data_IF_635698345110
#
_entry.id   IF_635698345110
#
_cell.length_a   1.000
_cell.length_b   1.000
_cell.length_c   1.000
_cell.angle_alpha   90.00
_cell.angle_beta   90.00
_cell.angle_gamma   90.00
#
_symmetry.space_group_name_H-M   'P 1'
#
loop_
_entity.id
_entity.type
_entity.pdbx_description
1 polymer ?
#
# COMPACT_ATOMS: atom_id res chain seq x y z
N UNK A 1 -25.30 20.56 11.35
CA UNK A 1 -24.06 21.05 11.07
C UNK A 1 -23.14 19.61 11.46
N UNK A 2 -23.17 17.91 12.38
CA UNK A 2 -22.49 17.43 12.28
C UNK A 2 -22.26 16.64 11.07
N UNK A 3 -23.00 16.52 9.94
CA UNK A 3 -22.76 15.55 8.55
C UNK A 3 -21.17 16.55 7.96
N UNK A 4 -21.65 17.49 8.06
CA UNK A 4 -20.29 18.47 6.94
C UNK A 4 -18.62 17.80 7.80
N UNK A 5 -18.82 17.96 9.30
CA UNK A 5 -17.81 17.56 10.04
C UNK A 5 -17.42 16.27 9.70
N UNK A 6 -17.95 15.60 9.59
CA UNK A 6 -17.78 14.05 9.39
C UNK A 6 -17.50 13.71 8.22
N UNK A 7 -18.08 14.34 6.69
CA UNK A 7 -17.40 14.15 5.46
C UNK A 7 -15.56 15.03 5.75
N UNK A 8 -15.46 15.81 5.91
CA UNK A 8 -14.21 17.16 6.07
C UNK A 8 -13.35 15.94 6.70
N UNK A 9 -13.63 15.16 8.20
CA UNK A 9 -12.89 14.26 8.86
C UNK A 9 -12.36 13.42 7.99
N UNK A 10 -13.38 12.35 7.01
CA UNK A 10 -13.34 11.20 6.34
C UNK A 10 -12.44 11.65 5.51
N UNK A 11 -12.01 12.77 4.69
CA UNK A 11 -11.81 13.37 3.57
C UNK A 11 -10.35 13.38 3.96
N UNK A 12 -10.25 14.06 4.99
CA UNK A 12 -8.57 14.60 5.69
C UNK A 12 -7.78 13.00 6.14
N UNK A 13 -8.93 12.18 6.80
CA UNK A 13 -8.25 11.11 6.45
C UNK A 13 -7.82 10.28 5.49
N UNK A 14 -8.88 9.74 4.51
CA UNK A 14 -8.50 9.34 3.15
C UNK A 14 -6.80 10.02 2.68
N UNK A 15 -6.64 11.54 2.78
CA UNK A 15 -5.83 11.68 2.80
C UNK A 15 -4.54 11.52 3.24
N UNK A 16 -4.55 11.66 4.44
CA UNK A 16 -3.61 11.35 5.11
C UNK A 16 -2.80 9.82 5.19
N UNK A 17 -3.87 8.84 5.18
CA UNK A 17 -3.88 7.68 4.49
C UNK A 17 -3.15 7.37 3.10
N UNK A 18 -3.87 8.33 1.95
CA UNK A 18 -3.14 8.06 0.51
C UNK A 18 -1.27 8.84 1.00
N UNK A 19 -1.22 9.61 1.29
CA UNK A 19 0.01 9.72 1.71
C UNK A 19 0.75 8.89 2.37
N UNK A 20 0.55 8.31 3.43
CA UNK A 20 1.18 7.13 4.19
C UNK A 20 1.61 5.94 3.44
N UNK A 21 0.31 5.58 2.42
CA UNK A 21 0.69 4.60 1.15
C UNK A 21 1.48 5.11 0.19
N UNK A 22 1.53 6.28 -0.33
CA UNK A 22 2.87 6.51 -0.95
C UNK A 22 4.13 6.37 -0.53
N UNK A 23 4.29 7.31 0.60
CA UNK A 23 5.45 7.11 1.18
C UNK A 23 6.02 5.75 1.50
N UNK A 24 4.95 4.83 1.76
CA UNK A 24 6.03 3.40 1.72
C UNK A 24 6.02 2.84 0.50
N UNK A 25 5.26 3.07 -0.44
CA UNK A 25 5.82 2.89 -1.97
C UNK A 25 6.75 3.54 -2.36
N UNK A 26 7.07 4.56 -2.20
CA UNK A 26 8.45 5.19 -2.28
C UNK A 26 9.51 4.56 -0.93
N UNK A 27 9.64 3.84 0.35
CA UNK A 27 10.67 3.43 0.88
C UNK A 27 10.92 2.07 0.26
N UNK A 28 9.75 1.38 -0.37
CA UNK A 28 9.85 0.21 -0.90
C UNK A 28 10.51 0.37 -2.77
N UNK A 29 10.26 1.93 -2.86
CA UNK A 29 11.39 1.93 -4.28
C UNK A 29 10.33 1.48 -5.30
N UNK A 30 9.16 1.40 -5.21
CA UNK A 30 8.06 1.16 -6.22
C UNK A 30 8.21 2.46 -7.53
N UNK A 31 8.06 2.31 -8.82
CA UNK A 31 8.00 3.25 -9.68
C UNK A 31 6.51 3.95 -9.67
N UNK A 32 6.55 5.03 -10.08
CA UNK A 32 5.50 6.24 -10.17
C UNK A 32 4.40 5.49 -10.77
N UNK A 33 4.79 4.32 -11.92
CA UNK A 33 3.38 3.64 -12.17
C UNK A 33 2.86 2.38 -11.74
N UNK A 34 3.84 2.06 -11.16
CA UNK A 34 3.59 0.99 -9.74
C UNK A 34 2.01 1.32 -9.24
N UNK A 35 2.93 2.57 -8.31
CA UNK A 35 2.03 3.08 -7.19
C UNK A 35 0.85 3.70 -7.59
N UNK A 36 0.67 3.92 -8.94
CA UNK A 36 -0.06 4.93 -9.40
C UNK A 36 -1.42 3.68 -9.56
N UNK A 37 -0.91 2.25 -9.90
CA UNK A 37 -1.61 1.54 -10.63
C UNK A 37 -1.95 0.11 -9.39
N UNK A 38 -1.13 0.27 -8.23
CA UNK A 38 -1.78 -0.41 -7.11
C UNK A 38 -2.70 0.20 -6.02
N UNK A 39 -2.52 1.70 -5.92
CA UNK A 39 -3.56 2.22 -5.16
C UNK A 39 -4.73 2.83 -6.17
N UNK A 40 -4.81 2.66 -7.85
CA UNK A 40 -5.98 2.71 -8.43
C UNK A 40 -5.88 4.67 -8.41
N UNK A 41 -5.33 5.05 -8.38
CA UNK A 41 -5.20 6.62 -8.58
C UNK A 41 -4.50 7.48 -9.83
N UNK A 42 -4.58 8.56 -10.20
CA UNK A 42 -4.53 9.03 -11.18
C UNK A 42 -2.89 9.49 -11.11
N UNK A 43 -1.89 9.91 -12.18
CA UNK A 43 -0.17 10.27 -11.88
C UNK A 43 -0.61 11.71 -11.22
N UNK A 44 -1.67 12.72 -11.13
CA UNK A 44 -1.80 13.75 -10.72
C UNK A 44 -1.84 13.78 -8.93
N UNK A 45 -2.34 12.35 -8.60
CA UNK A 45 -2.79 12.44 -7.41
C UNK A 45 -1.86 11.89 -6.76
N UNK A 46 -1.08 10.65 -7.66
CA UNK A 46 -0.30 10.31 -6.43
C UNK A 46 1.21 11.40 -6.29
N UNK A 47 1.47 12.20 -7.71
CA UNK A 47 2.54 13.01 -7.69
C UNK A 47 2.01 14.08 -6.08
N UNK A 48 0.76 14.70 -6.35
CA UNK A 48 0.62 15.07 -5.11
C UNK A 48 0.53 14.55 -3.82
N UNK A 49 0.17 13.65 -3.79
CA UNK A 49 0.37 13.00 -2.28
C UNK A 49 1.59 13.10 -1.77
N UNK A 50 2.53 12.62 -3.01
CA UNK A 50 4.09 12.19 -2.77
C UNK A 50 4.64 13.61 -2.40
N UNK A 51 4.37 14.69 -2.66
CA UNK A 51 4.45 15.99 -2.23
C UNK A 51 4.15 16.40 -1.12
N UNK A 52 2.75 15.51 -0.71
CA UNK A 52 2.61 16.22 1.02
C UNK A 52 1.26 16.96 0.91
N UNK A 53 1.21 17.81 -0.84
CA UNK A 53 0.17 18.48 -0.95
C UNK A 53 -1.35 18.34 -1.36
N UNK A 54 -1.90 17.04 -0.32
CA UNK A 54 -2.74 16.51 -0.53
C UNK A 54 -3.16 17.05 1.24
N UNK A 55 -4.19 17.97 1.15
CA UNK A 55 -4.48 17.71 2.74
C UNK A 55 -6.28 17.22 2.77
N UNK A 56 -7.47 16.98 1.85
CA UNK A 56 -8.44 16.30 1.99
C UNK A 56 -8.34 15.98 0.72
N UNK A 57 -9.01 15.01 0.19
CA UNK A 57 -9.89 13.84 -0.90
C UNK A 57 -10.57 12.88 -0.76
N UNK A 58 -11.71 12.69 -1.50
CA UNK A 58 -12.31 11.93 -2.10
C UNK A 58 -11.82 10.91 -2.72
N UNK A 59 -11.58 9.70 -1.82
CA UNK A 59 -11.67 8.37 -2.41
C UNK A 59 -12.76 7.02 -2.25
N UNK A 60 -12.67 6.24 -3.51
CA UNK A 60 -13.98 5.03 -3.17
C UNK A 60 -13.69 4.29 -2.33
N UNK A 61 -14.40 3.34 -2.20
CA UNK A 61 -14.32 2.04 -0.89
C UNK A 61 -13.00 1.63 -1.60
N UNK A 62 -12.66 0.89 -3.28
CA UNK A 62 -11.93 0.03 -3.31
C UNK A 62 -10.61 0.79 -3.08
N UNK A 63 -10.09 1.78 -3.23
CA UNK A 63 -9.34 3.03 -3.28
C UNK A 63 -9.04 3.43 -1.70
N UNK A 64 -9.78 2.90 -0.91
CA UNK A 64 -9.86 3.29 0.52
C UNK A 64 -8.79 1.64 1.10
N UNK A 65 -9.61 0.70 0.55
CA UNK A 65 -9.19 -0.86 0.99
C UNK A 65 -7.79 -0.80 0.22
N UNK A 66 -7.38 -0.37 -0.62
CA UNK A 66 -6.15 -0.59 -1.42
C UNK A 66 -4.95 -0.37 -0.37
N UNK A 67 -5.36 0.96 -0.26
CA UNK A 67 -4.11 1.80 1.37
C UNK A 67 -4.41 0.51 2.46
N UNK A 68 -6.10 0.60 2.71
CA UNK A 68 -5.65 -0.38 3.90
C UNK A 68 -4.38 -1.78 4.03
N UNK A 69 -4.82 -2.49 3.13
CA UNK A 69 -3.78 -3.68 2.39
C UNK A 69 -2.29 -3.40 2.40
N UNK A 70 -2.06 -2.25 2.03
CA UNK A 70 -0.58 -1.63 1.42
C UNK A 70 -0.15 -1.34 3.01
N UNK A 71 -0.81 -0.61 3.95
CA UNK A 71 -0.64 -0.19 5.30
C UNK A 71 -0.35 -1.39 6.74
N UNK A 72 -1.11 -2.57 6.06
CA UNK A 72 -1.56 -3.89 7.29
C UNK A 72 0.13 -4.27 6.38
N UNK A 73 0.42 -4.58 5.15
CA UNK A 73 1.36 -5.15 4.89
C UNK A 73 2.47 -4.79 5.18
N UNK A 74 2.67 -3.21 5.74
CA UNK A 74 4.09 -2.76 5.85
C UNK A 74 3.85 -2.84 7.43
N UNK A 75 2.83 -2.91 8.33
CA UNK A 75 2.63 -3.38 9.77
C UNK A 75 3.25 -4.57 9.88
N UNK A 76 2.76 -5.55 8.76
CA UNK A 76 3.43 -7.03 9.18
C UNK A 76 4.98 -7.04 9.21
N UNK A 77 5.08 -6.61 8.11
CA UNK A 77 6.63 -6.92 7.78
C UNK A 77 7.72 -5.71 9.19
N UNK A 78 6.62 -4.50 9.56
CA UNK A 78 7.35 -4.24 10.76
C UNK A 78 7.66 -5.34 12.12
N UNK A 79 6.08 -5.88 12.36
CA UNK A 79 6.35 -7.34 13.37
C UNK A 79 7.22 -8.43 13.04
N UNK A 80 7.63 -8.70 11.68
CA UNK A 80 8.47 -9.62 11.16
C UNK A 80 9.90 -9.12 11.34
N UNK A 81 10.28 -7.86 10.89
CA UNK A 81 11.85 -7.93 10.86
C UNK A 81 11.94 -6.57 11.63
N UNK A 82 12.78 -6.90 12.27
CA UNK A 82 13.92 -6.15 13.22
C UNK A 82 14.50 -5.20 12.53
N UNK A 83 15.18 -5.51 11.54
CA UNK A 83 15.87 -4.37 10.89
C UNK A 83 15.37 -3.98 9.34
N UNK A 84 16.09 -2.37 9.45
CA UNK A 84 15.28 -1.73 7.98
C UNK A 84 15.78 -2.26 6.65
N UNK A 85 16.80 -3.23 6.55
CA UNK A 85 17.03 -3.35 5.16
C UNK A 85 15.75 -4.47 4.78
N UNK A 86 15.34 -5.43 5.83
CA UNK A 86 14.32 -6.61 5.15
C UNK A 86 12.96 -6.07 5.49
N UNK A 87 12.64 -4.86 6.18
CA UNK A 87 11.51 -4.41 6.46
C UNK A 87 10.81 -3.50 5.26
N UNK A 88 11.77 -2.75 4.70
CA UNK A 88 12.16 -2.24 3.32
C UNK A 88 12.35 -2.75 1.70
N UNK A 89 13.14 -3.90 1.59
CA UNK A 89 13.55 -5.14 0.70
C UNK A 89 12.79 -6.33 0.49
N UNK A 90 11.78 -6.62 1.62
CA UNK A 90 11.11 -7.66 1.36
C UNK A 90 10.40 -8.17 0.32
N UNK A 91 9.74 -6.42 -0.11
CA UNK A 91 8.99 -6.71 -1.07
C UNK A 91 9.46 -6.69 -2.57
N UNK A 92 10.97 -6.15 -3.02
CA UNK A 92 11.80 -6.36 -3.72
C UNK A 92 12.42 -7.49 -4.23
N UNK A 93 12.17 -8.82 -2.78
CA UNK A 93 12.90 -9.94 -3.25
C UNK A 93 12.21 -11.00 -4.07
N UNK A 94 12.95 -11.81 -4.47
CA UNK A 94 12.62 -13.03 -5.93
C UNK A 94 11.46 -13.65 -4.27
N UNK A 95 10.91 -14.05 -5.22
CA UNK A 95 9.69 -14.93 -4.11
C UNK A 95 9.26 -16.27 -4.88
N UNK A 96 10.17 -17.19 -4.23
CA UNK A 96 9.80 -18.94 -4.74
C UNK A 96 8.68 -19.44 -4.27
N UNK A 97 7.77 -19.11 -3.53
CA UNK A 97 6.64 -19.55 -2.82
C UNK A 97 5.47 -19.75 -4.30
N UNK A 98 4.57 -21.00 -4.52
CA UNK A 98 4.10 -20.92 -5.30
C UNK A 98 3.01 -20.10 -6.04
N UNK A 99 2.93 -19.04 -5.40
CA UNK A 99 2.00 -17.83 -5.91
C UNK A 99 2.41 -17.15 -6.37
N UNK A 100 3.83 -16.41 -6.32
CA UNK A 100 5.26 -15.56 -6.31
C UNK A 100 5.67 -15.84 -7.77
N UNK A 101 5.89 -17.19 -7.78
CA UNK A 101 6.53 -18.26 -8.94
C UNK A 101 7.79 -17.19 -9.50
N UNK A 102 8.59 -17.26 -8.65
CA UNK A 102 9.68 -16.07 -8.89
C UNK A 102 9.61 -15.14 -9.17
N UNK A 103 8.57 -14.13 -9.12
CA UNK A 103 8.43 -12.83 -9.06
C UNK A 103 8.12 -12.08 -7.68
N UNK A 104 9.06 -10.74 -8.02
CA UNK A 104 8.65 -10.10 -6.40
C UNK A 104 7.19 -9.64 -5.71
N UNK A 105 6.90 -9.76 -4.62
CA UNK A 105 5.40 -9.16 -4.62
C UNK A 105 5.39 -8.00 -4.35
N UNK A 106 6.46 -6.82 -5.15
CA UNK A 106 6.21 -5.27 -5.90
C UNK A 106 6.12 -5.37 -7.00
N UNK A 107 6.17 -6.60 -7.74
CA UNK A 107 5.92 -6.57 -9.67
C UNK A 107 4.46 -7.48 -9.21
N UNK A 108 4.33 -8.10 -8.50
CA UNK A 108 2.91 -8.58 -8.45
C UNK A 108 1.81 -7.59 -8.19
N UNK A 109 1.96 -6.98 -7.27
CA UNK A 109 1.34 -5.62 -6.42
C UNK A 109 1.02 -4.74 -7.45
N UNK A 110 2.23 -4.72 -8.41
CA UNK A 110 2.42 -3.33 -9.52
C UNK A 110 1.31 -3.75 -10.88
N UNK A 111 0.89 -4.93 -10.86
CA UNK A 111 -0.06 -5.05 -11.83
C UNK A 111 -1.10 -3.76 -11.75
N UNK A 112 -1.65 -3.49 -10.42
CA UNK A 112 -2.62 -2.90 -10.28
C UNK A 112 -4.11 -3.54 -10.03
N UNK A 113 -4.11 -5.14 -9.91
CA UNK A 113 -4.64 -5.84 -10.22
C UNK A 113 -5.34 -5.98 -8.28
N UNK A 114 -6.54 -5.88 -7.86
CA UNK A 114 -6.59 -5.70 -6.77
C UNK A 114 -6.70 -7.02 -5.81
N UNK A 115 -6.82 -8.34 -6.26
CA UNK A 115 -6.69 -9.54 -6.47
C UNK A 115 -5.01 -10.39 -6.06
N UNK A 116 -4.18 -9.59 -7.20
CA UNK A 116 -3.30 -9.56 -6.58
C UNK A 116 -2.53 -8.22 -5.37
N UNK A 117 -3.11 -7.81 -5.02
CA UNK A 117 -3.06 -6.70 -3.70
C UNK A 117 -3.32 -7.66 -2.61
N UNK A 118 -4.56 -8.12 -2.57
CA UNK A 118 -5.34 -8.62 -1.58
C UNK A 118 -4.41 -10.03 -0.95
N UNK A 119 -4.04 -10.86 -2.27
CA UNK A 119 -3.36 -12.51 -1.92
C UNK A 119 -1.68 -12.10 -1.81
N UNK A 120 -1.47 -10.90 -1.75
CA UNK A 120 -0.01 -10.39 -1.23
C UNK A 120 -0.31 -9.87 0.58
N UNK A 121 -1.23 -8.94 0.45
CA UNK A 121 -1.53 -9.32 1.81
C UNK A 121 -1.64 -9.98 2.56
N UNK A 122 -2.67 -11.32 2.25
CA UNK A 122 -2.98 -12.04 3.09
C UNK A 122 -1.58 -13.29 3.41
N UNK A 123 -0.80 -13.20 2.70
CA UNK A 123 -0.33 -14.17 2.69
C UNK A 123 1.42 -13.21 3.58
N UNK A 124 1.65 -12.36 3.58
CA UNK A 124 2.33 -11.28 3.92
C UNK A 124 2.13 -10.92 5.81
N UNK A 125 0.45 -11.24 5.79
CA UNK A 125 0.16 -11.08 7.45
C UNK A 125 0.44 -12.60 8.34
N UNK A 126 -0.13 -13.42 7.01
CA UNK A 126 0.20 -14.87 7.73
C UNK A 126 2.01 -15.26 8.04
N UNK A 127 2.64 -14.92 7.61
CA UNK A 127 3.98 -14.59 8.48
C UNK A 127 4.49 -14.37 9.92
N UNK A 128 3.09 -13.59 10.25
CA UNK A 128 2.96 -13.06 12.21
C UNK A 128 3.05 -14.08 12.64
N UNK A 129 1.80 -15.58 12.45
CA UNK A 129 1.61 -16.27 13.09
C UNK A 129 2.20 -17.66 12.88
N UNK A 130 3.44 -17.67 11.97
CA UNK A 130 4.42 -18.46 11.42
C UNK A 130 3.68 -19.83 10.58
N UNK A 131 2.38 -19.24 10.17
CA UNK A 131 1.70 -20.12 9.30
C UNK A 131 2.03 -19.76 7.77
N UNK A 132 3.16 -20.49 7.82
CA UNK A 132 3.95 -20.11 5.93
C UNK A 132 4.33 -21.61 5.71
#
# INVERSE_FOLDING_TARGET
MQTAQNIAQNRAAAAAGLKAAVRILDKWRATGEQGEAILRVSHSTYARARRGDITEIKLDSDQLTRISYLLNIHASLRVIFDNPENLYGFVNMVNHNPYFNGRTPLEIMGSGDFAALYETFKRVDSLRGGQW
#
